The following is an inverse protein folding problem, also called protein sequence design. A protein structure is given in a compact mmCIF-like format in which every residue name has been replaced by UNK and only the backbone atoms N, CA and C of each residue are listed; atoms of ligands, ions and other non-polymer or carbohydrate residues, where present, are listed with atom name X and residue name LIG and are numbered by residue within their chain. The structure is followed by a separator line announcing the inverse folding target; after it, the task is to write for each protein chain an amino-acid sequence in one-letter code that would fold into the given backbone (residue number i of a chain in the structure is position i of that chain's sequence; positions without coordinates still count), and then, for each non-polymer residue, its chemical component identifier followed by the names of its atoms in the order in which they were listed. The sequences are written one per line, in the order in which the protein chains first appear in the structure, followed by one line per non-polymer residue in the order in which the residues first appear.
data_IF_293921840862
#
_entry.id   IF_293921840862
#
_cell.length_a   1.000
_cell.length_b   1.000
_cell.length_c   1.000
_cell.angle_alpha   90.00
_cell.angle_beta   90.00
_cell.angle_gamma   90.00
#
_symmetry.space_group_name_H-M   'P 1'
#
loop_
_entity.id
_entity.type
_entity.pdbx_description
1 polymer ?
#
# COMPACT_ATOMS: atom_id res chain seq x y z
N UNK A 1 48.81 18.48 11.81
CA UNK A 1 48.25 17.69 10.37
C UNK A 1 48.29 18.02 9.08
N UNK A 2 48.97 18.96 8.19
CA UNK A 2 49.15 19.52 7.19
C UNK A 2 49.85 17.94 6.68
N UNK A 3 51.42 17.60 7.35
CA UNK A 3 52.32 16.83 7.22
C UNK A 3 52.01 15.48 7.21
N UNK A 4 50.61 15.02 7.68
CA UNK A 4 50.46 13.82 8.16
C UNK A 4 49.36 13.42 7.07
N UNK A 5 48.46 14.22 6.22
CA UNK A 5 47.57 14.21 5.34
C UNK A 5 48.59 14.28 4.04
N UNK A 6 49.62 14.61 3.63
CA UNK A 6 50.62 14.86 2.79
C UNK A 6 51.29 13.16 2.66
N UNK A 7 51.70 12.46 3.47
CA UNK A 7 52.36 11.72 3.67
C UNK A 7 51.24 10.68 3.37
N UNK A 8 50.07 10.24 4.06
CA UNK A 8 48.95 9.49 3.55
C UNK A 8 48.18 9.29 2.06
N UNK A 9 48.44 10.57 1.64
CA UNK A 9 48.10 10.80 0.36
C UNK A 9 49.92 10.37 -0.97
N UNK A 10 50.48 10.37 -0.27
CA UNK A 10 51.99 9.95 -1.20
C UNK A 10 51.78 8.38 -0.52
N UNK A 11 51.50 7.60 0.59
CA UNK A 11 51.26 5.85 0.55
C UNK A 11 50.22 5.60 -0.25
N UNK A 12 48.99 6.31 -0.38
CA UNK A 12 47.85 5.84 -0.91
C UNK A 12 47.89 6.13 -2.70
N UNK A 13 49.16 6.44 -2.99
CA UNK A 13 49.50 6.69 -4.19
C UNK A 13 50.16 5.90 -4.85
N UNK A 14 51.19 5.05 -3.70
CA UNK A 14 52.17 4.03 -3.70
C UNK A 14 51.23 2.55 -3.50
N UNK A 15 50.18 2.67 -2.93
CA UNK A 15 49.21 1.69 -3.02
C UNK A 15 47.99 1.46 -3.81
N UNK A 16 47.68 2.61 -4.85
CA UNK A 16 46.81 2.77 -5.92
C UNK A 16 45.87 1.57 -6.22
N UNK A 17 46.28 0.45 -6.45
CA UNK A 17 45.41 -0.93 -7.03
C UNK A 17 44.76 -1.21 -5.69
N UNK A 18 45.38 -1.21 -4.95
CA UNK A 18 44.44 -2.16 -3.70
C UNK A 18 43.56 -0.70 -3.08
N UNK A 19 43.62 0.34 -2.94
CA UNK A 19 43.22 1.29 -2.64
C UNK A 19 41.61 1.66 -3.67
N UNK A 20 42.56 1.37 -5.09
CA UNK A 20 41.04 1.49 -5.64
C UNK A 20 40.15 -0.23 -5.83
N UNK A 21 40.48 -1.29 -5.37
CA UNK A 21 39.61 -1.98 -5.31
C UNK A 21 38.68 -1.78 -3.68
N UNK A 22 39.60 -1.59 -2.79
CA UNK A 22 38.58 -1.41 -1.69
C UNK A 22 37.56 -0.03 -2.29
N UNK A 23 38.36 1.09 -2.70
CA UNK A 23 37.03 1.97 -3.18
C UNK A 23 35.85 1.51 -3.76
N UNK A 24 36.56 0.79 -5.07
CA UNK A 24 35.46 0.21 -5.87
C UNK A 24 34.50 -0.39 -4.96
N UNK A 25 35.11 -1.51 -4.25
CA UNK A 25 34.02 -2.06 -3.23
C UNK A 25 33.01 -1.93 -2.72
N UNK A 26 33.41 -0.25 -2.21
CA UNK A 26 32.90 0.65 -0.88
C UNK A 26 32.18 1.09 -1.69
N UNK A 27 32.30 1.54 -2.76
CA UNK A 27 31.09 2.44 -3.63
C UNK A 27 29.84 1.49 -4.39
N UNK A 28 30.02 0.01 -4.86
CA UNK A 28 29.40 -0.99 -5.07
C UNK A 28 28.42 -1.48 -4.07
N UNK A 29 29.26 -1.27 -2.28
CA UNK A 29 28.24 -1.79 -1.59
C UNK A 29 27.28 -0.63 -1.23
N UNK A 30 27.92 0.53 -1.27
CA UNK A 30 26.72 2.20 -1.00
C UNK A 30 25.68 2.25 -1.85
N UNK A 31 26.52 2.48 -3.46
CA UNK A 31 25.69 1.81 -4.00
C UNK A 31 24.20 1.07 -4.55
N UNK A 32 24.69 0.03 -3.70
CA UNK A 32 23.95 -1.31 -3.67
C UNK A 32 22.48 -0.77 -2.82
N UNK A 33 23.62 0.00 -1.46
CA UNK A 33 22.26 -0.15 -0.37
C UNK A 33 21.18 1.23 -0.92
N UNK A 34 21.67 1.93 -1.71
CA UNK A 34 21.06 3.15 -1.81
C UNK A 34 19.85 3.17 -2.68
N UNK A 35 20.31 2.42 -4.01
CA UNK A 35 19.06 1.91 -4.69
C UNK A 35 18.33 1.06 -4.43
N UNK A 36 18.39 0.03 -3.39
CA UNK A 36 17.42 -0.41 -2.90
C UNK A 36 16.79 0.73 -1.91
N UNK A 37 17.42 1.51 -1.07
CA UNK A 37 16.31 2.50 -0.38
C UNK A 37 15.55 3.53 -1.57
N UNK A 38 16.18 3.77 -2.59
CA UNK A 38 15.29 4.34 -3.42
C UNK A 38 14.05 3.65 -4.27
N UNK A 39 14.54 2.86 -4.77
CA UNK A 39 13.48 1.72 -5.38
C UNK A 39 12.04 1.79 -4.03
N UNK A 40 12.94 1.05 -3.50
CA UNK A 40 11.73 1.10 -2.03
C UNK A 40 10.77 2.32 -2.41
N UNK A 41 11.58 3.62 -1.85
CA UNK A 41 11.01 4.92 -1.59
C UNK A 41 10.38 5.18 -2.51
N UNK A 42 10.13 5.17 -4.31
CA UNK A 42 9.92 5.43 -5.06
C UNK A 42 8.42 4.43 -5.24
N UNK A 43 8.77 3.30 -5.33
CA UNK A 43 7.82 2.43 -4.95
C UNK A 43 6.49 3.40 -3.93
N UNK A 44 6.85 3.41 -3.12
CA UNK A 44 5.86 3.61 -2.11
C UNK A 44 5.12 5.34 -2.42
N UNK A 45 6.01 6.01 -3.39
CA UNK A 45 5.18 7.43 -3.52
C UNK A 45 4.08 6.87 -4.78
N UNK A 46 4.73 6.23 -5.89
CA UNK A 46 4.02 5.86 -6.74
C UNK A 46 2.57 5.09 -6.53
N UNK A 47 2.35 4.16 -5.30
CA UNK A 47 1.53 3.51 -4.70
C UNK A 47 0.64 4.39 -3.61
N UNK A 48 1.18 5.76 -3.19
CA UNK A 48 0.46 6.91 -2.52
C UNK A 48 -0.48 7.70 -3.53
N UNK A 49 0.97 7.75 -4.93
CA UNK A 49 -0.41 8.15 -5.76
C UNK A 49 -1.55 7.59 -6.42
N UNK A 50 -1.45 6.37 -6.51
CA UNK A 50 -2.41 5.88 -6.87
C UNK A 50 -3.95 5.56 -6.17
N UNK A 51 -3.85 6.06 -4.68
CA UNK A 51 -5.17 6.39 -4.19
C UNK A 51 -5.33 8.04 -4.52
N UNK A 52 -6.68 8.42 -5.29
CA UNK A 52 -6.42 10.09 -5.18
C UNK A 52 -7.45 10.91 -4.01
N UNK A 53 -7.36 11.44 -3.35
CA UNK A 53 -7.76 12.07 -2.11
C UNK A 53 -8.18 11.34 -0.98
N UNK A 54 -7.26 10.80 -0.30
CA UNK A 54 -7.10 10.33 0.81
C UNK A 54 -5.63 10.91 1.45
N UNK A 55 -5.82 11.89 2.66
CA UNK A 55 -5.44 12.40 3.64
C UNK A 55 -4.32 11.48 4.13
N UNK A 56 -4.77 10.23 4.99
CA UNK A 56 -4.42 9.59 6.12
C UNK A 56 -5.02 8.44 6.22
N UNK A 57 -4.23 7.10 5.84
CA UNK A 57 -4.52 6.24 6.62
C UNK A 57 -4.30 5.30 8.08
N UNK A 58 -5.06 5.21 8.50
CA UNK A 58 -5.03 4.59 10.13
C UNK A 58 -5.24 3.49 10.23
N UNK A 59 -4.43 2.54 10.99
CA UNK A 59 -4.54 1.38 11.51
C UNK A 59 -3.81 0.78 12.84
N UNK A 60 -4.19 -0.67 13.23
CA UNK A 60 -3.59 -0.77 14.83
C UNK A 60 -2.01 -0.79 13.91
N UNK A 61 -0.89 -0.97 15.05
CA UNK A 61 0.45 -0.74 14.94
C UNK A 61 1.07 -1.70 14.25
N UNK A 62 1.54 -1.35 13.14
CA UNK A 62 1.90 -1.75 11.95
C UNK A 62 3.01 -0.87 10.91
N UNK A 63 4.30 -1.90 10.34
CA UNK A 63 4.82 -0.69 9.26
C UNK A 63 3.52 0.07 8.46
N UNK A 64 3.63 1.06 8.67
CA UNK A 64 3.36 2.33 7.37
C UNK A 64 3.21 1.84 6.36
N UNK A 65 4.04 0.94 5.53
CA UNK A 65 4.14 0.33 4.14
C UNK A 65 3.07 -0.84 4.04
N UNK A 66 3.23 -1.50 4.75
CA UNK A 66 2.09 -2.87 5.00
C UNK A 66 0.84 -2.36 5.26
N UNK A 67 0.42 -1.67 6.18
CA UNK A 67 -0.97 -0.39 6.47
C UNK A 67 -1.36 -0.27 4.72
N UNK A 68 -0.16 0.31 4.46
CA UNK A 68 -0.66 1.07 2.66
C UNK A 68 -0.78 0.13 1.75
N UNK A 69 -0.10 -0.49 1.81
CA UNK A 69 -0.44 -2.40 0.63
C UNK A 69 -1.50 -3.14 0.90
N UNK A 70 -1.78 -2.88 2.48
CA UNK A 70 -2.94 -3.85 2.59
C UNK A 70 -4.37 -2.89 2.35
N UNK A 71 -4.14 -2.14 2.94
CA UNK A 71 -5.41 -0.63 2.70
C UNK A 71 -5.87 -1.09 1.18
N UNK A 72 -4.56 -0.24 0.47
CA UNK A 72 -5.06 0.08 -0.51
C UNK A 72 -4.99 -1.08 -1.92
N UNK A 73 -4.09 -1.76 -1.75
CA UNK A 73 -3.72 -3.24 -3.10
C UNK A 73 -4.06 -4.15 -2.73
N UNK A 74 -4.74 -4.35 -1.37
CA UNK A 74 -4.90 -5.29 -0.99
C UNK A 74 -4.11 -6.49 -0.57
N UNK A 75 -2.82 -6.34 -0.25
CA UNK A 75 -1.58 -7.11 -0.93
C UNK A 75 -1.30 -7.66 0.82
N UNK A 76 -0.63 -8.36 1.19
CA UNK A 76 -0.01 -8.98 2.45
C UNK A 76 -0.94 -9.09 3.63
N UNK A 77 -0.78 -9.99 4.89
CA UNK A 77 -0.94 -10.16 5.59
C UNK A 77 -1.92 -9.20 6.48
N UNK A 78 -2.89 -9.81 7.29
CA UNK A 78 -3.74 -8.35 7.85
C UNK A 78 -2.75 -8.12 9.05
N UNK A 79 -2.23 -6.90 8.64
CA UNK A 79 -1.97 -6.05 10.32
C UNK A 79 -3.32 -6.23 11.72
N UNK A 80 -2.62 -6.41 12.63
CA UNK A 80 -3.80 -6.56 14.08
C UNK A 80 -4.91 -5.77 13.70
N UNK A 81 -5.74 -6.35 14.04
CA UNK A 81 -7.07 -5.63 13.22
C UNK A 81 -6.98 -4.36 14.51
N UNK A 82 -7.86 -3.38 13.78
CA UNK A 82 -8.10 -1.72 14.89
C UNK A 82 -9.65 -2.06 15.24
N UNK A 83 -9.55 -1.86 16.38
CA UNK A 83 -11.19 -2.20 17.39
C UNK A 83 -12.46 -0.88 17.07
N UNK A 84 -13.17 -1.69 16.44
CA UNK A 84 -14.20 -0.90 15.90
C UNK A 84 -14.97 0.56 17.00
N UNK A 85 -14.68 0.13 17.71
CA UNK A 85 -14.83 1.40 18.70
C UNK A 85 -13.78 2.51 18.81
N UNK A 86 -12.48 2.53 18.05
CA UNK A 86 -11.34 3.45 17.83
C UNK A 86 -11.67 3.53 16.75
N UNK A 87 -11.87 2.77 15.79
CA UNK A 87 -12.38 3.79 14.57
C UNK A 87 -13.40 4.69 14.37
N UNK A 88 -14.89 4.20 15.26
CA UNK A 88 -15.28 5.09 15.33
C UNK A 88 -15.10 6.66 16.24
N UNK A 89 -14.37 6.36 16.96
CA UNK A 89 -13.76 7.20 17.76
C UNK A 89 -13.12 8.28 16.69
N UNK A 90 -12.44 8.08 16.25
CA UNK A 90 -11.67 8.51 14.92
C UNK A 90 -12.45 9.29 13.98
N UNK A 91 -13.61 8.51 13.56
CA UNK A 91 -14.76 9.05 12.78
C UNK A 91 -15.66 10.49 12.92
N UNK A 92 -15.89 10.30 14.78
CA UNK A 92 -16.45 11.11 14.70
C UNK A 92 -15.52 12.28 15.49
N UNK A 93 -14.20 12.82 15.36
CA UNK A 93 -13.49 13.70 15.60
C UNK A 93 -13.41 14.69 14.67
N UNK A 94 -13.29 16.24 15.12
CA UNK A 94 -13.55 17.34 14.49
C UNK A 94 -13.02 17.51 13.24
N UNK A 95 -11.79 16.97 13.39
CA UNK A 95 -10.89 17.22 12.28
C UNK A 95 -10.96 16.59 11.09
N UNK A 96 -11.76 15.33 11.24
CA UNK A 96 -11.96 13.96 10.39
C UNK A 96 -13.58 14.72 9.21
N UNK A 97 -13.18 15.13 8.18
CA UNK A 97 -14.40 15.50 7.64
C UNK A 97 -15.13 14.32 6.91
N UNK A 98 -14.46 13.24 6.72
CA UNK A 98 -15.13 11.88 6.27
C UNK A 98 -14.43 10.88 6.42
N UNK A 99 -14.45 9.66 6.81
CA UNK A 99 -13.89 8.09 6.54
C UNK A 99 -14.29 7.12 6.07
N UNK A 100 -13.34 6.30 5.46
CA UNK A 100 -14.06 4.85 5.06
C UNK A 100 -13.38 3.75 5.86
N UNK A 101 -14.16 2.75 6.83
CA UNK A 101 -13.79 2.01 7.53
C UNK A 101 -13.76 0.56 6.22
N UNK A 102 -12.19 0.26 6.36
CA UNK A 102 -11.75 -1.01 5.77
C UNK A 102 -11.49 -2.36 6.40
N UNK A 103 -12.60 -3.32 5.88
CA UNK A 103 -12.09 -4.48 6.45
C UNK A 103 -11.66 -5.39 5.58
N UNK A 104 -10.79 -6.30 5.54
CA UNK A 104 -10.18 -7.59 4.49
C UNK A 104 -10.01 -8.61 5.36
N UNK A 105 -9.87 -9.91 5.11
CA UNK A 105 -9.82 -10.87 5.24
C UNK A 105 -10.56 -12.11 4.61
N UNK A 106 -11.53 -11.80 4.44
CA UNK A 106 -12.36 -12.52 3.34
C UNK A 106 -12.12 -12.86 2.08
N UNK A 107 -12.18 -13.46 0.69
CA UNK A 107 -11.71 -14.51 -0.16
C UNK A 107 -13.00 -14.93 -1.16
N UNK A 108 -13.03 -14.89 -2.09
CA UNK A 108 -14.24 -15.33 -3.20
C UNK A 108 -13.64 -15.95 -4.47
N UNK A 109 -13.43 -16.92 -4.75
CA UNK A 109 -12.57 -18.12 -5.83
C UNK A 109 -11.27 -16.99 -5.73
N UNK A 110 -10.36 -17.01 -4.90
CA UNK A 110 -8.66 -16.31 -4.70
C UNK A 110 -8.74 -14.57 -4.93
N UNK A 111 -10.08 -13.82 -4.90
CA UNK A 111 -10.00 -12.64 -4.96
C UNK A 111 -10.24 -12.37 -3.49
N UNK A 112 -10.22 -11.04 -3.40
CA UNK A 112 -10.33 -10.18 -1.44
C UNK A 112 -11.26 -9.86 -1.53
N UNK A 113 -11.78 -10.14 -0.50
CA UNK A 113 -13.42 -9.78 -0.35
C UNK A 113 -12.68 -8.21 0.51
N UNK A 114 -13.62 -6.85 0.27
CA UNK A 114 -13.80 -5.82 1.29
C UNK A 114 -14.61 -5.44 1.64
N UNK A 115 -14.87 -5.14 3.29
CA UNK A 115 -15.81 -5.02 3.64
C UNK A 115 -15.80 -3.77 4.11
N UNK A 116 -16.77 -2.10 3.60
CA UNK A 116 -16.53 -1.24 3.54
C UNK A 116 -17.77 -0.50 3.55
N UNK A 117 -17.99 0.67 4.24
CA UNK A 117 -19.21 1.67 3.94
C UNK A 117 -19.68 2.13 2.33
N UNK A 118 -21.03 2.37 2.49
CA UNK A 118 -21.00 3.09 1.01
C UNK A 118 -20.56 4.57 0.72
N UNK A 119 -19.87 4.89 1.68
CA UNK A 119 -19.14 6.40 1.38
C UNK A 119 -17.92 5.89 0.50
N UNK A 120 -17.35 4.57 0.30
CA UNK A 120 -16.28 3.95 -0.38
C UNK A 120 -16.62 4.71 -1.68
N UNK A 121 -17.62 4.54 -2.26
CA UNK A 121 -18.10 4.83 -3.63
C UNK A 121 -18.23 6.20 -3.93
N UNK A 122 -18.62 7.23 -3.13
CA UNK A 122 -18.62 8.50 -2.89
C UNK A 122 -17.07 9.68 -2.78
N UNK A 123 -16.32 8.75 -1.91
CA UNK A 123 -15.14 9.29 -1.84
C UNK A 123 -13.82 9.18 -1.95
N UNK A 124 -13.97 7.82 -2.41
CA UNK A 124 -12.86 7.04 -3.32
C UNK A 124 -12.33 7.18 -4.84
N UNK A 125 -11.21 7.77 -4.53
CA UNK A 125 -10.74 7.67 -5.80
C UNK A 125 -9.76 7.28 -6.61
N UNK A 126 -9.38 6.67 -7.63
CA UNK A 126 -8.21 5.97 -8.22
C UNK A 126 -7.75 6.68 -9.23
N UNK A 127 -6.00 6.56 -9.08
CA UNK A 127 -5.04 7.46 -10.15
C UNK A 127 -5.34 8.56 -10.18
N UNK A 128 -5.74 9.36 -11.16
CA UNK A 128 -5.77 10.93 -11.41
C UNK A 128 -7.36 11.42 -10.95
N UNK A 129 -7.87 11.24 -9.93
CA UNK A 129 -8.75 11.55 -9.25
C UNK A 129 -10.17 10.70 -10.38
N UNK A 130 -9.87 9.96 -10.40
CA UNK A 130 -11.13 9.42 -11.05
C UNK A 130 -12.22 8.52 -9.99
N UNK A 131 -13.09 8.92 -10.08
CA UNK A 131 -14.53 8.31 -9.03
C UNK A 131 -14.46 6.68 -9.99
N UNK A 132 -14.84 6.22 -9.13
CA UNK A 132 -15.80 4.96 -9.20
C UNK A 132 -17.10 4.97 -9.81
N UNK A 133 -17.14 4.28 -10.92
CA UNK A 133 -18.23 4.43 -12.24
C UNK A 133 -18.90 2.84 -11.50
N UNK A 134 -20.00 3.16 -11.87
CA UNK A 134 -21.09 1.84 -11.96
C UNK A 134 -21.03 1.45 -13.38
N UNK A 135 -20.83 0.51 -14.25
CA UNK A 135 -21.04 0.33 -15.49
C UNK A 135 -23.17 -0.40 -15.33
N UNK A 136 -23.39 -1.47 -14.61
CA UNK A 136 -24.46 -1.91 -13.64
C UNK A 136 -24.84 -2.33 -12.46
N UNK A 137 -25.93 -1.37 -12.37
CA UNK A 137 -25.95 -1.86 -10.76
C UNK A 137 -26.22 -0.63 -9.82
N UNK A 138 -26.35 -1.08 -8.45
CA UNK A 138 -25.85 0.77 -7.53
C UNK A 138 -24.75 -0.30 -6.11
N UNK A 139 -24.36 0.72 -5.34
CA UNK A 139 -24.27 0.87 -4.21
C UNK A 139 -24.63 -0.08 -3.26
N UNK A 140 -24.17 -0.94 -2.96
CA UNK A 140 -25.15 -1.96 -1.60
C UNK A 140 -25.77 -1.25 -0.88
N UNK A 141 -27.09 -1.63 -0.40
CA UNK A 141 -27.94 -0.63 0.66
C UNK A 141 -28.37 -2.33 1.77
N UNK A 142 -28.06 -3.67 1.15
CA UNK A 142 -28.65 -4.57 2.38
C UNK A 142 -26.90 -5.36 2.84
N UNK A 143 -27.45 -5.71 3.46
CA UNK A 143 -26.27 -7.03 4.76
C UNK A 143 -25.71 -7.97 3.40
N UNK A 144 -26.63 -8.18 2.92
CA UNK A 144 -25.85 -8.97 1.58
C UNK A 144 -26.42 -8.16 0.01
N UNK A 145 -25.93 -7.53 0.11
CA UNK A 145 -25.64 -6.93 -0.96
C UNK A 145 -23.94 -6.75 -1.53
N UNK A 146 -23.58 -7.04 -2.43
CA UNK A 146 -22.66 -6.70 -2.78
C UNK A 146 -21.50 -6.12 -4.06
N UNK A 147 -21.14 -5.66 -4.35
CA UNK A 147 -20.39 -5.19 -5.59
C UNK A 147 -19.10 -6.14 -6.21
N UNK A 148 -19.53 -6.08 -7.33
CA UNK A 148 -18.07 -6.96 -7.88
C UNK A 148 -17.36 -6.26 -9.10
N UNK A 149 -16.06 -5.90 -9.19
CA UNK A 149 -15.25 -5.26 -9.54
C UNK A 149 -15.36 -5.54 -10.60
N UNK A 150 -15.27 -4.96 -12.13
CA UNK A 150 -14.98 -5.49 -12.88
C UNK A 150 -14.45 -6.06 -13.58
N UNK A 151 -13.22 -6.20 -13.50
CA UNK A 151 -12.19 -7.28 -13.82
C UNK A 151 -12.88 -9.21 -13.21
N UNK A 152 -13.64 -8.99 -11.92
CA UNK A 152 -13.93 -10.12 -11.42
C UNK A 152 -15.04 -10.53 -12.22
N UNK A 153 -16.37 -9.51 -12.11
CA UNK A 153 -17.07 -10.27 -13.20
C UNK A 153 -16.82 -10.69 -14.32
N UNK A 154 -15.94 -9.89 -15.28
CA UNK A 154 -15.44 -10.52 -16.37
C UNK A 154 -15.02 -12.09 -16.51
N UNK A 155 -13.47 -12.27 -15.20
CA UNK A 155 -13.23 -13.52 -15.03
C UNK A 155 -13.80 -14.95 -14.84
N UNK A 156 -14.89 -13.88 -13.99
CA UNK A 156 -15.79 -15.37 -13.02
C UNK A 156 -17.24 -15.38 -14.15
N UNK A 157 -17.44 -14.44 -15.14
CA UNK A 157 -18.61 -14.65 -15.82
C UNK A 157 -19.34 -14.35 -15.12
N UNK A 158 -19.84 -13.56 -14.03
CA UNK A 158 -21.30 -13.20 -13.18
C UNK A 158 -21.92 -11.87 -13.70
N UNK A 159 -23.20 -12.13 -12.99
CA UNK A 159 -23.65 -11.15 -13.73
C UNK A 159 -24.57 -10.88 -12.47
N UNK A 160 -25.13 -9.38 -12.68
CA UNK A 160 -25.98 -8.59 -11.46
C UNK A 160 -27.36 -10.31 -10.99
N UNK A 161 -27.52 -9.85 -9.29
CA UNK A 161 -28.58 -10.59 -9.27
C UNK A 161 -28.22 -12.09 -8.58
N UNK A 162 -27.10 -12.82 -9.33
CA UNK A 162 -26.59 -14.14 -9.26
C UNK A 162 -25.98 -13.97 -7.22
N UNK A 163 -26.10 -15.30 -6.41
CA UNK A 163 -26.00 -15.49 -5.22
C UNK A 163 -24.18 -15.72 -5.28
N UNK A 164 -23.49 -15.40 -4.36
CA UNK A 164 -22.10 -15.48 -4.05
C UNK A 164 -21.65 -15.84 -2.76
N UNK A 165 -20.73 -16.89 -2.41
CA UNK A 165 -20.33 -17.24 -1.17
C UNK A 165 -19.10 -16.68 -0.87
N UNK A 166 -18.95 -16.59 0.27
CA UNK A 166 -17.20 -15.77 0.71
C UNK A 166 -16.78 -17.29 1.45
N UNK A 167 -15.49 -17.14 1.63
CA UNK A 167 -14.57 -17.90 2.26
C UNK A 167 -13.48 -17.09 3.27
N UNK A 168 -13.40 -17.20 4.69
CA UNK A 168 -12.93 -16.71 5.18
C UNK A 168 -11.35 -17.06 5.47
N UNK A 169 -10.69 -16.24 5.12
CA UNK A 169 -9.05 -16.81 4.75
C UNK A 169 -8.94 -16.34 3.57
N UNK A 170 -7.70 -16.72 3.10
CA UNK A 170 -7.20 -17.45 2.15
C UNK A 170 -7.26 -18.72 1.76
N UNK A 171 -8.60 -18.59 1.25
CA UNK A 171 -9.00 -20.08 0.66
C UNK A 171 -7.81 -20.74 -0.15
#
# INVERSE_FOLDING_TARGET
MRYLITLAARSAWNRRLALGMTMVSIALATALLLSIAHLRHDAREGFAQSVAGTDLIVGARASPVQLMLYAVFRIGDPSQNMRWASARKLARHPAVAWSIPLSLGDSHHGFPVLGTSADYFAHFGYGDRQKLRFETGKPFESVFDAVLGAEVARKLHYQSGQKIVLTHGAG
#
